data_IF_582038496019
#
_entry.id   IF_582038496019
#
_cell.length_a   1.000
_cell.length_b   1.000
_cell.length_c   1.000
_cell.angle_alpha   90.00
_cell.angle_beta   90.00
_cell.angle_gamma   90.00
#
_symmetry.space_group_name_H-M   'P 1'
#
loop_
_entity.id
_entity.type
_entity.pdbx_description
1 polymer ?
#
# COMPACT_ATOMS: atom_id res chain seq x y z
N UNK A 1 -8.12 4.39 10.96
CA UNK A 1 -9.28 5.06 10.96
C UNK A 1 -9.72 4.78 9.55
N UNK A 2 -8.89 5.60 8.18
CA UNK A 2 -9.57 5.33 7.27
C UNK A 2 -10.20 3.76 6.92
N UNK A 3 -9.50 3.03 7.00
CA UNK A 3 -9.37 1.35 7.00
C UNK A 3 -10.82 0.67 7.66
N UNK A 4 -11.28 1.45 8.94
CA UNK A 4 -12.20 1.38 9.59
C UNK A 4 -11.66 0.14 10.58
N UNK A 5 -10.56 -0.14 10.99
CA UNK A 5 -9.85 -0.41 11.69
C UNK A 5 -10.29 0.04 13.08
N UNK A 6 -9.89 1.23 13.28
CA UNK A 6 -10.44 2.01 14.83
C UNK A 6 -11.43 3.15 13.70
N UNK A 7 -12.50 3.03 15.12
CA UNK A 7 -13.84 4.61 15.16
C UNK A 7 -12.48 5.65 14.74
N UNK A 8 -12.78 6.37 14.08
CA UNK A 8 -12.51 8.13 14.80
C UNK A 8 -13.44 8.69 15.96
N UNK A 9 -12.57 9.34 17.15
CA UNK A 9 -13.12 10.15 17.97
C UNK A 9 -13.75 11.17 17.85
N UNK A 10 -13.21 12.14 16.91
CA UNK A 10 -14.43 12.97 16.21
C UNK A 10 -14.15 12.83 14.44
N UNK A 11 -15.01 14.16 14.02
CA UNK A 11 -14.63 14.24 12.37
C UNK A 11 -15.42 12.43 11.59
N UNK A 12 -15.22 12.66 10.26
CA UNK A 12 -15.64 11.59 9.27
C UNK A 12 -14.90 11.46 8.61
N UNK A 13 -15.19 10.53 8.09
CA UNK A 13 -14.55 9.52 6.49
C UNK A 13 -15.17 9.77 5.57
N UNK A 14 -14.61 9.80 4.34
CA UNK A 14 -15.66 9.95 3.45
C UNK A 14 -14.96 9.30 1.97
N UNK A 15 -15.30 8.38 1.17
CA UNK A 15 -14.72 7.92 0.31
C UNK A 15 -15.75 7.92 -1.27
N UNK A 16 -15.22 8.76 -2.27
CA UNK A 16 -16.38 8.29 -3.13
C UNK A 16 -17.66 9.17 -2.83
N UNK A 17 -18.15 10.09 -2.30
CA UNK A 17 -19.35 10.75 -1.22
C UNK A 17 -20.11 10.06 -0.52
N UNK A 18 -19.81 8.73 -0.11
CA UNK A 18 -20.22 7.76 0.75
C UNK A 18 -19.11 7.92 2.03
N UNK A 19 -20.16 8.32 3.13
CA UNK A 19 -19.40 8.20 4.60
C UNK A 19 -18.99 6.95 5.07
N UNK A 20 -17.59 6.25 4.97
CA UNK A 20 -17.07 5.46 5.73
C UNK A 20 -16.78 4.90 6.85
N UNK A 21 -16.57 5.40 7.56
CA UNK A 21 -16.39 5.45 8.91
C UNK A 21 -17.14 4.62 10.13
N UNK A 22 -18.63 4.50 9.56
CA UNK A 22 -19.04 3.63 10.45
C UNK A 22 -19.36 2.27 9.87
N UNK A 23 -18.41 1.67 9.05
CA UNK A 23 -18.19 0.79 8.14
C UNK A 23 -17.49 -0.47 8.22
N UNK A 24 -17.07 -1.39 8.71
CA UNK A 24 -16.02 -2.46 9.05
C UNK A 24 -15.00 -2.50 7.82
N UNK A 25 -14.14 -3.01 8.21
CA UNK A 25 -12.86 -3.02 6.97
C UNK A 25 -13.23 -3.57 5.78
N UNK A 26 -13.74 -4.96 5.89
CA UNK A 26 -14.18 -5.77 4.84
C UNK A 26 -15.40 -5.05 3.73
N UNK A 27 -16.09 -3.92 4.28
CA UNK A 27 -17.36 -3.37 3.64
C UNK A 27 -16.42 -2.17 3.13
N UNK A 28 -15.27 -1.54 3.91
CA UNK A 28 -14.27 -0.49 3.07
C UNK A 28 -13.83 -1.19 1.97
N UNK A 29 -13.40 -2.22 1.87
CA UNK A 29 -12.37 -2.95 1.23
C UNK A 29 -13.30 -3.28 -0.06
N UNK A 30 -14.63 -3.45 -0.01
CA UNK A 30 -15.73 -3.99 -0.69
C UNK A 30 -16.07 -2.48 -2.19
N UNK A 31 -15.56 -1.02 -0.91
CA UNK A 31 -15.84 0.06 -1.75
C UNK A 31 -14.51 0.64 -2.32
N UNK A 32 -13.35 -0.09 -3.37
CA UNK A 32 -12.46 0.25 -3.86
C UNK A 32 -11.79 0.93 -2.57
N UNK A 33 -11.88 0.63 -1.30
CA UNK A 33 -10.42 0.80 -0.75
C UNK A 33 -9.62 -0.16 -0.49
N UNK A 34 -8.22 -0.14 -0.74
CA UNK A 34 -7.10 -1.36 -0.29
C UNK A 34 -6.24 -0.50 0.14
N UNK A 35 -4.71 -1.43 1.14
CA UNK A 35 -4.27 -1.09 2.27
C UNK A 35 -3.44 -2.34 2.22
N UNK A 36 -2.02 -2.08 2.16
CA UNK A 36 -1.03 -2.65 2.70
C UNK A 36 -0.86 -2.42 4.09
N UNK A 37 -0.13 -3.23 5.24
CA UNK A 37 -0.24 -3.03 6.55
C UNK A 37 1.24 -3.30 6.69
N UNK A 38 1.89 -3.00 7.89
CA UNK A 38 3.14 -2.76 8.01
C UNK A 38 4.01 -3.79 8.14
N UNK A 39 3.63 -4.71 9.08
CA UNK A 39 3.36 -6.24 9.29
C UNK A 39 2.84 -7.09 7.84
N UNK A 40 3.35 -7.51 6.71
CA UNK A 40 3.17 -8.51 5.99
C UNK A 40 2.11 -9.22 7.07
N UNK A 41 0.87 -9.40 6.20
CA UNK A 41 0.17 -10.73 6.45
C UNK A 41 -0.26 -11.88 5.46
N UNK A 42 0.88 -12.48 4.89
CA UNK A 42 0.92 -13.46 4.40
C UNK A 42 -0.02 -14.86 5.00
N UNK A 43 -0.68 -15.64 3.91
CA UNK A 43 -0.98 -17.01 4.44
C UNK A 43 0.01 -18.05 4.24
N UNK A 44 0.59 -18.06 5.86
CA UNK A 44 2.17 -18.87 5.50
C UNK A 44 2.10 -20.32 5.44
N UNK A 45 1.10 -21.04 5.08
CA UNK A 45 0.77 -22.46 4.77
C UNK A 45 0.09 -22.74 3.61
N UNK A 46 -0.17 -21.71 2.84
CA UNK A 46 -0.41 -21.44 1.70
C UNK A 46 0.50 -21.20 0.72
N UNK A 47 0.58 -21.41 -0.75
CA UNK A 47 1.86 -20.89 -1.76
C UNK A 47 1.48 -19.53 -2.71
N UNK A 48 2.16 -19.00 -3.09
CA UNK A 48 2.32 -17.44 -3.45
C UNK A 48 0.63 -17.65 -4.64
N UNK A 49 0.37 -18.64 -5.55
CA UNK A 49 -0.49 -18.62 -6.20
C UNK A 49 -1.95 -18.32 -5.17
N UNK A 50 -2.33 -19.80 -4.39
CA UNK A 50 -3.35 -19.60 -3.75
C UNK A 50 -3.49 -18.09 -2.72
N UNK A 51 -2.69 -17.62 -2.31
CA UNK A 51 -2.51 -16.66 -1.68
C UNK A 51 -3.11 -15.70 -2.42
N UNK A 52 -2.83 -15.32 -3.62
CA UNK A 52 -3.19 -14.64 -4.94
C UNK A 52 -4.81 -14.57 -4.66
N UNK A 53 -5.62 -15.93 -5.07
CA UNK A 53 -6.69 -16.21 -4.93
C UNK A 53 -7.58 -16.21 -4.42
N UNK A 54 -7.21 -15.66 -2.87
CA UNK A 54 -8.19 -15.60 -1.60
C UNK A 54 -8.72 -14.17 -1.55
N UNK A 55 -8.16 -13.10 -1.84
CA UNK A 55 -8.68 -11.53 -1.92
C UNK A 55 -9.74 -11.64 -3.46
N UNK A 56 -9.81 -11.85 -4.44
CA UNK A 56 -10.35 -11.99 -5.61
C UNK A 56 -11.39 -13.01 -5.81
N UNK A 57 -11.85 -14.49 -4.56
CA UNK A 57 -12.70 -15.10 -4.30
C UNK A 57 -13.21 -14.47 -2.99
N UNK A 58 -12.73 -13.61 -2.15
CA UNK A 58 -13.42 -13.21 -1.03
C UNK A 58 -14.32 -11.78 -1.46
N UNK A 59 -14.09 -11.21 -2.08
CA UNK A 59 -15.01 -10.21 -3.02
C UNK A 59 -15.87 -10.74 -3.83
N UNK A 60 -15.64 -11.09 -4.58
CA UNK A 60 -16.42 -11.92 -5.96
C UNK A 60 -16.55 -13.67 -6.08
N UNK A 61 -17.06 -14.09 -5.13
CA UNK A 61 -17.44 -15.48 -4.79
C UNK A 61 -17.71 -16.15 -6.30
N UNK A 62 -18.50 -15.38 -7.04
CA UNK A 62 -19.11 -16.23 -8.40
C UNK A 62 -17.73 -16.00 -9.44
N UNK A 63 -17.06 -15.08 -9.42
CA UNK A 63 -15.74 -14.94 -10.09
C UNK A 63 -15.35 -16.29 -10.57
N UNK A 64 -14.81 -16.41 -12.09
CA UNK A 64 -14.14 -18.19 -12.29
C UNK A 64 -12.86 -17.87 -11.84
N UNK A 65 -12.72 -19.40 -11.39
CA UNK A 65 -11.37 -19.55 -11.17
C UNK A 65 -10.02 -19.73 -11.90
N UNK A 66 -10.85 -19.78 -13.32
CA UNK A 66 -9.65 -19.46 -14.62
C UNK A 66 -8.90 -18.42 -14.48
N UNK A 67 -10.07 -17.73 -14.47
CA UNK A 67 -9.75 -15.64 -14.55
C UNK A 67 -8.90 -15.41 -13.17
N UNK A 68 -9.41 -15.60 -11.94
CA UNK A 68 -8.68 -15.45 -11.41
C UNK A 68 -7.24 -16.12 -11.40
N UNK A 69 -7.34 -17.25 -12.12
CA UNK A 69 -5.32 -17.55 -12.04
C UNK A 69 -5.07 -16.94 -13.49
N UNK A 70 -5.43 -16.50 -14.39
CA UNK A 70 -4.73 -15.64 -15.36
C UNK A 70 -4.47 -14.62 -14.84
N UNK A 71 -5.70 -13.73 -14.02
CA UNK A 71 -5.05 -12.38 -13.70
C UNK A 71 -3.94 -12.91 -12.14
N UNK A 72 -4.07 -13.74 -11.71
CA UNK A 72 -3.05 -13.95 -10.93
C UNK A 72 -1.44 -14.19 -11.35
N UNK A 73 -1.02 -15.03 -12.74
CA UNK A 73 -0.04 -14.68 -13.24
C UNK A 73 0.39 -13.69 -13.73
N UNK A 74 -1.03 -12.57 -14.69
CA UNK A 74 -0.59 -11.72 -15.21
C UNK A 74 0.34 -10.79 -13.92
N UNK A 75 -0.23 -10.19 -12.74
CA UNK A 75 0.15 -9.84 -11.46
C UNK A 75 1.68 -10.21 -11.17
N UNK A 76 1.89 -12.09 -10.88
CA UNK A 76 2.89 -11.76 -10.68
C UNK A 76 4.30 -11.85 -11.77
N UNK A 77 4.01 -12.06 -12.55
CA UNK A 77 4.86 -11.45 -14.11
C UNK A 77 5.10 -10.15 -13.95
N UNK A 78 4.20 -8.94 -13.90
CA UNK A 78 4.26 -7.81 -13.99
C UNK A 78 4.89 -7.72 -12.50
N UNK A 79 4.99 -8.28 -10.81
CA UNK A 79 5.75 -7.95 -10.27
C UNK A 79 7.30 -8.88 -10.13
N UNK A 80 7.65 -9.58 -11.36
CA UNK A 80 8.86 -9.94 -11.45
C UNK A 80 9.26 -11.43 -10.22
N UNK A 81 7.92 -11.77 -9.55
CA UNK A 81 7.90 -12.94 -9.43
C UNK A 81 7.02 -14.37 -9.40
N UNK A 82 6.96 -13.98 -10.55
CA UNK A 82 6.74 -15.59 -10.70
C UNK A 82 7.10 -17.30 -10.86
N UNK A 83 8.35 -16.84 -10.56
CA UNK A 83 8.95 -17.77 -10.13
C UNK A 83 8.97 -18.63 -8.56
N UNK A 84 7.87 -17.59 -7.97
CA UNK A 84 7.56 -17.83 -6.42
C UNK A 84 6.10 -18.43 -5.92
N UNK A 85 5.53 -18.66 -8.00
CA UNK A 85 3.71 -18.61 -7.77
C UNK A 85 3.57 -20.47 -6.55
N UNK A 86 4.42 -21.19 -6.90
CA UNK A 86 4.84 -22.37 -5.79
C UNK A 86 5.21 -22.82 -4.64
N UNK A 87 6.25 -21.38 -4.08
CA UNK A 87 6.66 -21.06 -3.18
C UNK A 87 5.49 -21.07 -1.72
N UNK A 88 5.58 -21.60 -0.49
CA UNK A 88 4.87 -21.43 0.79
C UNK A 88 5.33 -19.85 1.15
N UNK A 89 4.03 -19.40 1.30
CA UNK A 89 4.31 -18.09 2.06
C UNK A 89 5.27 -17.91 3.29
N UNK A 90 5.39 -18.83 3.79
CA UNK A 90 6.34 -19.06 5.11
C UNK A 90 7.86 -19.14 4.54
N UNK A 91 7.98 -19.42 3.29
CA UNK A 91 9.52 -19.67 2.95
C UNK A 91 9.83 -18.09 1.82
N UNK A 92 9.10 -17.27 2.10
CA UNK A 92 9.81 -16.07 1.40
C UNK A 92 9.95 -14.83 2.25
N UNK A 93 11.35 -14.33 1.84
CA UNK A 93 12.19 -13.16 2.75
C UNK A 93 11.17 -12.42 2.59
N UNK A 94 11.47 -11.31 3.55
CA UNK A 94 10.47 -9.84 4.12
C UNK A 94 10.04 -9.67 2.23
N UNK A 95 11.07 -9.13 2.03
CA UNK A 95 10.70 -8.27 0.64
C UNK A 95 10.03 -9.07 -0.19
N UNK A 96 10.17 -10.57 -0.72
CA UNK A 96 9.67 -11.24 -0.93
C UNK A 96 7.73 -11.30 -0.49
N UNK A 97 8.01 -11.45 0.45
CA UNK A 97 6.62 -10.98 1.18
C UNK A 97 6.04 -9.66 0.82
N UNK A 98 6.09 -8.88 1.04
CA UNK A 98 5.87 -7.17 0.34
C UNK A 98 5.41 -7.29 -0.74
N UNK A 99 6.15 -7.88 -1.94
CA UNK A 99 5.73 -8.18 -3.17
C UNK A 99 4.36 -8.96 -3.31
N UNK A 100 4.22 -10.17 -2.57
CA UNK A 100 3.01 -10.74 -2.61
C UNK A 100 2.18 -9.90 -1.53
N UNK A 101 1.60 -8.88 -0.53
CA UNK A 101 1.06 -8.24 -0.33
C UNK A 101 0.44 -7.50 -1.43
N UNK A 102 1.59 -6.54 -1.77
CA UNK A 102 1.07 -5.95 -3.19
C UNK A 102 1.01 -6.77 -4.58
N UNK A 103 0.97 -8.09 -4.69
CA UNK A 103 0.44 -8.70 -5.26
C UNK A 103 -1.43 -8.97 -5.10
N UNK A 104 -1.70 -9.48 -3.57
CA UNK A 104 -3.00 -9.59 -3.14
C UNK A 104 -3.56 -8.23 -3.38
N UNK A 105 -2.89 -7.27 -3.46
CA UNK A 105 -3.70 -6.01 -2.99
C UNK A 105 -4.36 -5.69 -5.13
N UNK A 106 -2.77 -6.01 -5.75
CA UNK A 106 -3.68 -5.92 -7.39
C UNK A 106 -4.53 -6.79 -7.31
N UNK A 107 -4.97 -7.83 -7.01
CA UNK A 107 -6.21 -9.11 -7.43
C UNK A 107 -7.24 -8.12 -6.78
N UNK A 108 -7.40 -7.05 -5.96
CA UNK A 108 -8.44 -6.73 -5.59
C UNK A 108 -8.92 -5.31 -5.86
N UNK A 109 -8.11 -4.84 -7.45
CA UNK A 109 -8.31 -3.64 -8.26
C UNK A 109 -8.68 -2.49 -7.62
N UNK A 110 -8.14 -1.90 -6.67
CA UNK A 110 -9.09 -0.61 -5.74
C UNK A 110 -8.86 0.38 -6.25
N UNK A 111 -9.97 1.32 -6.32
CA UNK A 111 -9.65 2.90 -7.03
C UNK A 111 -8.53 3.67 -5.72
N UNK A 112 -8.40 3.03 -4.46
CA UNK A 112 -7.83 4.26 -3.69
C UNK A 112 -7.07 3.29 -2.58
N UNK A 113 -5.77 3.52 -2.73
CA UNK A 113 -4.90 2.48 -2.76
C UNK A 113 -4.00 3.51 -1.25
N UNK A 114 -4.06 2.49 0.18
CA UNK A 114 -3.12 3.30 1.37
C UNK A 114 -1.66 2.32 1.07
N UNK A 115 -0.83 2.90 0.58
CA UNK A 115 0.70 1.83 1.36
C UNK A 115 1.11 2.14 2.51
N UNK A 116 1.66 1.11 3.32
CA UNK A 116 2.07 2.15 4.51
C UNK A 116 3.17 1.18 4.96
N UNK A 117 4.28 1.77 4.66
CA UNK A 117 5.93 1.55 4.63
C UNK A 117 6.42 0.37 3.67
N UNK A 118 6.25 0.68 2.85
CA UNK A 118 6.34 0.23 1.53
C UNK A 118 7.61 -0.66 1.36
N UNK A 119 8.45 0.55 1.68
CA UNK A 119 10.01 0.36 1.01
C UNK A 119 11.21 -0.58 2.15
N UNK A 120 10.40 -0.43 3.54
CA UNK A 120 10.97 -0.93 4.88
C UNK A 120 11.31 -2.24 4.67
N UNK A 121 12.73 -2.69 4.91
CA UNK A 121 13.03 -3.87 4.94
C UNK A 121 13.63 -4.61 3.20
N UNK A 122 13.04 -3.69 2.34
CA UNK A 122 13.08 -4.04 0.92
C UNK A 122 14.64 -3.64 0.15
N UNK A 123 14.96 -4.58 -0.58
CA UNK A 123 15.89 -4.84 -1.49
C UNK A 123 16.30 -3.61 -2.16
N UNK A 124 16.92 -2.75 -2.74
CA UNK A 124 16.92 -2.15 -3.58
C UNK A 124 16.36 -2.25 -5.36
N UNK A 125 16.66 -3.35 -5.26
CA UNK A 125 16.47 -4.24 -6.89
C UNK A 125 14.72 -4.44 -7.15
N UNK A 126 13.92 -5.04 -5.45
CA UNK A 126 12.58 -5.12 -5.46
C UNK A 126 11.84 -3.63 -4.96
N UNK A 127 12.36 -2.99 -4.89
CA UNK A 127 11.99 -1.28 -4.36
C UNK A 127 11.56 -0.97 -5.80
N UNK A 128 11.97 -1.09 -6.91
CA UNK A 128 12.01 -0.74 -8.69
C UNK A 128 11.07 -1.23 -8.85
N UNK A 129 10.36 -2.37 -8.69
CA UNK A 129 8.92 -3.03 -8.89
C UNK A 129 7.96 -2.28 -7.96
N UNK A 130 8.48 -2.26 -7.10
CA UNK A 130 7.15 -1.42 -5.80
C UNK A 130 7.03 0.41 -6.58
N UNK A 131 8.08 0.58 -6.92
CA UNK A 131 8.28 1.82 -7.79
C UNK A 131 7.00 1.85 -9.09
N UNK A 132 7.79 1.24 -9.93
CA UNK A 132 6.82 0.36 -11.02
C UNK A 132 4.96 0.38 -10.98
N UNK A 133 5.00 -0.22 -9.83
CA UNK A 133 3.87 -0.19 -9.11
C UNK A 133 2.72 0.93 -8.72
N UNK A 134 3.54 1.78 -8.51
CA UNK A 134 3.02 3.11 -7.99
C UNK A 134 2.58 4.24 -8.98
N UNK A 135 3.65 4.04 -9.89
CA UNK A 135 3.36 4.81 -11.33
C UNK A 135 2.44 4.15 -12.40
N UNK A 136 2.30 2.85 -11.86
CA UNK A 136 1.14 2.00 -12.95
C UNK A 136 -0.33 2.42 -12.40
N UNK A 137 -0.45 2.41 -10.97
CA UNK A 137 -1.66 2.20 -10.33
C UNK A 137 -1.99 4.33 -10.44
N UNK A 138 -0.84 5.04 -10.25
CA UNK A 138 -0.96 6.58 -10.86
C UNK A 138 -1.38 6.50 -12.60
N UNK A 139 -1.05 5.91 -13.11
CA UNK A 139 -1.30 6.02 -14.65
C UNK A 139 -3.10 5.55 -15.07
N UNK A 140 -3.46 4.86 -14.13
CA UNK A 140 -4.29 4.30 -14.39
C UNK A 140 -6.22 5.15 -13.51
N UNK A 141 -5.59 6.49 -13.16
CA UNK A 141 -6.31 7.39 -12.74
C UNK A 141 -6.78 7.17 -11.04
N UNK A 142 -5.87 6.06 -10.41
CA UNK A 142 -5.78 5.89 -8.88
C UNK A 142 -5.56 6.50 -7.92
N UNK A 143 -6.49 6.68 -7.06
CA UNK A 143 -5.55 7.44 -5.49
C UNK A 143 -4.91 6.74 -4.82
N UNK A 144 -3.64 7.42 -4.32
CA UNK A 144 -2.68 6.56 -3.92
C UNK A 144 -2.24 7.62 -2.52
N UNK A 145 -2.39 6.90 -0.96
CA UNK A 145 -1.98 7.41 -0.02
C UNK A 145 -0.46 6.53 0.50
N UNK A 146 0.58 6.99 0.60
CA UNK A 146 1.97 6.91 0.14
C UNK A 146 2.52 7.24 1.64
N UNK A 147 2.75 6.33 3.01
CA UNK A 147 3.42 6.47 4.13
C UNK A 147 4.58 6.11 4.50
N UNK A 148 5.48 7.00 4.36
CA UNK A 148 6.77 5.94 5.04
C UNK A 148 7.76 7.26 4.96
N UNK A 149 8.59 6.56 6.23
CA UNK A 149 9.84 7.50 6.55
C UNK A 149 10.88 7.84 5.66
N UNK A 150 10.96 6.97 4.56
CA UNK A 150 12.19 7.05 3.36
C UNK A 150 11.45 8.77 2.51
N UNK A 151 12.23 9.41 3.04
CA UNK A 151 12.25 10.40 2.19
C UNK A 151 12.55 11.01 0.99
N UNK A 152 13.99 9.81 0.27
CA UNK A 152 13.56 9.71 -1.23
C UNK A 152 12.92 9.83 -1.78
N UNK A 153 11.93 8.65 -1.20
CA UNK A 153 10.91 7.82 -2.06
C UNK A 153 9.80 8.92 -1.99
N UNK A 154 9.54 9.56 -0.62
CA UNK A 154 8.51 10.32 -0.81
C UNK A 154 8.64 11.67 -1.64
N UNK A 155 9.43 12.25 -1.66
CA UNK A 155 9.68 13.56 -2.31
C UNK A 155 9.13 13.17 -4.10
N UNK A 156 10.03 12.24 -4.30
CA UNK A 156 9.79 11.58 -5.95
C UNK A 156 8.84 11.39 -6.43
N UNK A 157 8.22 10.52 -5.21
CA UNK A 157 6.73 9.85 -5.72
C UNK A 157 5.44 10.59 -5.31
N UNK A 158 5.63 11.59 -4.67
CA UNK A 158 3.97 12.19 -4.10
C UNK A 158 3.80 13.81 -5.21
N UNK A 159 2.36 13.93 -5.19
CA UNK A 159 2.44 15.33 -5.94
C UNK A 159 1.66 16.00 -4.61
N UNK A 160 1.70 15.72 -3.33
CA UNK A 160 1.07 16.46 -2.02
C UNK A 160 1.76 15.69 -0.95
N UNK A 161 2.30 16.56 -0.11
CA UNK A 161 2.86 15.88 1.58
C UNK A 161 2.43 16.26 2.12
N UNK A 162 2.11 15.78 2.93
CA UNK A 162 1.34 15.89 4.48
C UNK A 162 2.51 15.50 5.28
N UNK A 163 2.86 16.99 6.52
CA UNK A 163 4.19 16.17 7.20
C UNK A 163 3.31 16.14 8.46
N UNK A 164 3.14 14.68 9.13
CA UNK A 164 2.53 14.73 10.99
C UNK A 164 3.82 14.96 11.96
N UNK A 165 3.73 15.86 12.65
CA UNK A 165 4.35 15.45 14.28
C UNK A 165 3.69 15.56 15.57
N UNK A 166 3.63 14.53 16.05
CA UNK A 166 3.11 14.15 17.39
C UNK A 166 1.68 14.43 16.84
N UNK A 167 1.21 13.71 15.70
CA UNK A 167 -0.55 13.58 15.65
C UNK A 167 -0.92 15.02 14.81
N UNK A 168 -0.24 16.22 15.28
CA UNK A 168 -0.45 17.50 14.37
C UNK A 168 0.37 17.32 12.78
N UNK A 169 -0.70 18.23 12.03
CA UNK A 169 0.12 18.70 10.84
C UNK A 169 1.05 19.71 10.80
N UNK A 170 1.97 19.93 10.62
CA UNK A 170 3.04 20.58 10.83
C UNK A 170 3.15 21.17 9.17
N UNK A 171 3.06 20.53 8.65
CA UNK A 171 3.09 20.95 6.98
C UNK A 171 2.46 20.29 5.87
N UNK A 172 1.37 20.44 5.10
CA UNK A 172 0.70 20.05 4.08
C UNK A 172 1.21 20.96 2.10
N UNK A 173 1.53 20.91 1.39
CA UNK A 173 2.14 21.14 0.30
C UNK A 173 2.90 20.36 -0.77
N UNK A 174 3.17 20.96 -1.43
CA UNK A 174 3.85 20.25 -2.73
C UNK A 174 5.41 20.08 -2.03
N UNK A 175 6.03 19.24 -2.77
CA UNK A 175 7.11 18.23 -2.09
C UNK A 175 8.22 19.61 -1.75
N UNK A 176 8.31 19.93 -3.11
CA UNK A 176 9.74 21.18 -3.16
C UNK A 176 9.38 22.03 -2.08
N UNK A 177 8.06 22.30 -1.94
CA UNK A 177 7.89 23.64 -0.74
C UNK A 177 7.81 22.92 0.73
N UNK A 178 7.43 21.95 1.09
CA UNK A 178 7.41 20.89 2.58
C UNK A 178 8.88 20.80 2.51
N UNK A 179 9.85 20.44 1.57
CA UNK A 179 10.87 19.92 2.24
C UNK A 179 11.49 21.43 2.64
N UNK A 180 11.46 22.53 2.02
CA UNK A 180 12.06 23.96 2.90
C UNK A 180 11.65 24.39 3.60
N UNK A 181 10.27 23.92 4.47
CA UNK A 181 9.44 24.36 5.45
C UNK A 181 10.45 24.16 6.93
N UNK A 182 11.07 25.25 7.80
CA UNK A 182 11.73 25.20 9.07
C UNK A 182 10.76 23.91 10.51
N UNK A 183 9.69 24.37 9.74
CA UNK A 183 9.49 23.04 10.87
C UNK A 183 9.24 21.51 10.44
N UNK A 184 9.44 21.27 9.18
CA UNK A 184 9.69 20.35 9.16
C UNK A 184 11.23 19.84 9.02
N UNK A 185 12.22 20.58 8.40
CA UNK A 185 13.93 20.38 8.83
C UNK A 185 13.89 20.39 10.25
N UNK A 186 13.51 20.71 11.17
CA UNK A 186 13.59 20.55 12.82
C UNK A 186 13.04 19.59 12.93
N UNK A 187 11.68 18.95 12.31
CA UNK A 187 11.51 17.99 13.36
C UNK A 187 11.97 16.49 12.40
N UNK A 188 12.68 16.75 11.63
CA UNK A 188 12.79 15.24 10.56
C UNK A 188 14.18 15.21 10.43
N UNK A 189 14.80 16.49 9.36
CA UNK A 189 16.10 16.89 8.93
C UNK A 189 16.86 17.61 9.90
N UNK A 190 16.85 17.67 10.90
CA UNK A 190 17.73 18.99 11.92
C UNK A 190 17.94 17.55 13.15
N UNK A 191 17.70 15.98 13.00
CA UNK A 191 18.12 15.17 13.72
C UNK A 191 19.36 14.50 13.60
N UNK A 192 19.75 14.25 12.59
CA UNK A 192 20.96 13.85 11.57
C UNK A 192 22.14 14.64 12.09
N UNK A 193 22.31 16.08 12.49
CA UNK A 193 23.83 16.30 12.58
C UNK A 193 24.03 16.54 13.90
N UNK A 194 23.69 15.42 14.89
CA UNK A 194 24.26 15.85 16.25
C UNK A 194 24.99 13.90 16.57
N UNK A 195 25.09 13.09 15.35
CA UNK A 195 26.30 12.40 16.54
C UNK A 195 27.64 12.25 15.59
#
# INVERSE_FOLDING_TARGET
VIDGVHNPTRGEVWLNDERIDTFPPYQIARRGLGRTFQVTRAFRRMTVLENMMVPAMAINPTVSKKEVLEKSWDILRFLTVEHLANEYGRGLSGGQQKLLELARLLMLDPDFVILDEPFAGVHPKLQETIYGYIYKVRQEGKAIILISHDMDSIFTLSERLIVLNFGEIIADGHPDQVKEDPAVIEAYLGADEEE
#
